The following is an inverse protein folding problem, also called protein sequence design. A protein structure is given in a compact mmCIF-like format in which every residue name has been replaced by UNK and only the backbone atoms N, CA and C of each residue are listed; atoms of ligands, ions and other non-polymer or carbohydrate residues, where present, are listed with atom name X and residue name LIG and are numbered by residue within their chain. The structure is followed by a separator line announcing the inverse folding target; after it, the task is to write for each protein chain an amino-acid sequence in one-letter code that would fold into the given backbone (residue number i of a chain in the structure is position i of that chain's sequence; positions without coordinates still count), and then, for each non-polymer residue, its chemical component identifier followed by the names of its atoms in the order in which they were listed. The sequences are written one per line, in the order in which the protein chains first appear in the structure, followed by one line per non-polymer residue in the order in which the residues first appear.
data_IF_824708246443
#
_entry.id   IF_824708246443
#
_cell.length_a   1.000
_cell.length_b   1.000
_cell.length_c   1.000
_cell.angle_alpha   90.00
_cell.angle_beta   90.00
_cell.angle_gamma   90.00
#
_symmetry.space_group_name_H-M   'P 1'
#
loop_
_entity.id
_entity.type
_entity.pdbx_description
1 polymer ?
#
# COMPACT_ATOMS: atom_id res chain seq x y z
N UNK A 1 17.50 -57.73 13.05
CA UNK A 1 17.89 -56.48 13.86
C UNK A 1 18.16 -55.23 12.39
N UNK A 2 16.96 -55.32 11.59
CA UNK A 2 17.33 -54.02 10.48
C UNK A 2 16.28 -53.23 10.20
N UNK A 3 14.75 -53.91 11.39
CA UNK A 3 13.52 -52.99 11.10
C UNK A 3 13.53 -51.47 11.90
N UNK A 4 14.80 -51.24 13.15
CA UNK A 4 14.75 -50.23 14.04
C UNK A 4 15.79 -49.36 13.31
N UNK A 5 16.86 -49.87 12.91
CA UNK A 5 17.57 -48.76 12.28
C UNK A 5 17.45 -48.11 10.85
N UNK A 6 16.26 -48.58 9.95
CA UNK A 6 15.71 -48.41 8.84
C UNK A 6 14.41 -47.00 9.18
N UNK A 7 13.82 -46.94 10.82
CA UNK A 7 13.10 -46.13 11.35
C UNK A 7 13.92 -45.14 12.11
N UNK A 8 15.05 -45.47 12.39
CA UNK A 8 15.99 -44.61 13.11
C UNK A 8 16.69 -43.51 12.03
N UNK A 9 17.06 -44.58 11.04
CA UNK A 9 17.67 -43.24 10.24
C UNK A 9 16.54 -42.10 9.43
N UNK A 10 15.60 -42.90 8.88
CA UNK A 10 14.20 -42.12 8.71
C UNK A 10 13.83 -40.97 9.55
N UNK A 11 13.86 -41.26 10.72
CA UNK A 11 13.96 -39.86 12.32
C UNK A 11 14.87 -39.23 11.95
N UNK A 12 16.44 -39.00 11.60
CA UNK A 12 17.36 -39.06 11.67
C UNK A 12 17.38 -37.64 10.06
N UNK A 13 16.87 -38.64 9.35
CA UNK A 13 16.59 -37.65 7.77
C UNK A 13 15.85 -36.66 8.15
N UNK A 14 14.11 -36.92 8.87
CA UNK A 14 13.77 -35.99 9.11
C UNK A 14 13.60 -34.88 9.53
N UNK A 15 14.59 -35.26 10.85
CA UNK A 15 15.19 -34.46 11.91
C UNK A 15 16.12 -32.79 10.88
N UNK A 16 16.77 -33.81 9.83
CA UNK A 16 17.93 -32.80 9.58
C UNK A 16 17.17 -32.12 8.61
N UNK A 17 16.21 -32.49 7.64
CA UNK A 17 15.38 -31.56 6.64
C UNK A 17 14.79 -30.95 7.27
N UNK A 18 14.02 -31.20 8.46
CA UNK A 18 13.24 -30.28 9.72
C UNK A 18 14.26 -28.76 10.13
N UNK A 19 15.68 -29.48 10.26
CA UNK A 19 16.29 -28.59 11.04
C UNK A 19 17.04 -27.29 9.73
N UNK A 20 17.66 -28.18 8.95
CA UNK A 20 17.74 -27.05 7.81
C UNK A 20 17.10 -26.46 6.81
N UNK A 21 15.44 -26.88 7.30
CA UNK A 21 14.47 -25.73 6.66
C UNK A 21 14.20 -24.42 7.88
N UNK A 22 14.36 -25.20 8.90
CA UNK A 22 14.10 -23.79 10.09
C UNK A 22 14.61 -23.10 10.14
N UNK A 23 16.50 -23.54 9.76
CA UNK A 23 17.76 -22.96 9.77
C UNK A 23 18.03 -22.42 8.16
N UNK A 24 17.33 -21.90 7.47
CA UNK A 24 17.61 -21.20 6.42
C UNK A 24 17.58 -19.97 6.57
N UNK A 25 19.29 -19.25 6.38
CA UNK A 25 19.61 -17.95 6.19
C UNK A 25 19.00 -17.19 5.88
N UNK A 26 18.68 -15.76 6.08
CA UNK A 26 17.63 -14.64 5.87
C UNK A 26 18.62 -14.11 4.24
N UNK A 27 19.98 -14.70 4.15
CA UNK A 27 20.57 -14.24 2.67
C UNK A 27 19.96 -14.87 1.56
N UNK A 28 19.00 -15.84 1.53
CA UNK A 28 18.16 -16.69 0.80
C UNK A 28 17.57 -15.93 0.48
N UNK A 29 16.76 -14.63 0.43
CA UNK A 29 16.00 -13.90 -0.43
C UNK A 29 16.18 -12.95 -1.21
N UNK A 30 17.79 -12.95 -1.42
CA UNK A 30 18.33 -11.86 -1.84
C UNK A 30 18.22 -12.04 -4.07
N UNK A 31 18.37 -13.36 -4.06
CA UNK A 31 17.62 -13.95 -5.64
C UNK A 31 16.23 -13.28 -5.81
N UNK A 32 15.38 -13.55 -4.90
CA UNK A 32 13.95 -13.27 -4.90
C UNK A 32 13.47 -11.86 -5.35
N UNK A 33 14.33 -11.18 -4.79
CA UNK A 33 14.46 -9.53 -4.80
C UNK A 33 14.82 -9.08 -6.51
N UNK A 34 15.81 -9.78 -7.33
CA UNK A 34 16.44 -9.41 -8.31
C UNK A 34 15.52 -9.34 -9.59
N UNK A 35 15.31 -8.43 -10.09
CA UNK A 35 13.77 -7.73 -11.32
C UNK A 35 12.60 -7.32 -10.51
N UNK A 36 12.99 -7.45 -8.88
CA UNK A 36 11.74 -6.62 -8.41
C UNK A 36 11.98 -4.87 -7.59
N UNK A 37 11.41 -4.05 -7.53
CA UNK A 37 11.74 -2.56 -7.33
C UNK A 37 12.61 -2.66 -5.57
N UNK A 38 12.24 -3.91 -5.22
CA UNK A 38 12.60 -3.87 -3.65
C UNK A 38 14.31 -4.07 -3.73
N UNK A 39 14.97 -3.72 -2.91
CA UNK A 39 16.06 -3.85 -2.27
C UNK A 39 16.83 -4.24 -0.90
N UNK A 40 17.40 -4.89 -0.18
CA UNK A 40 17.34 -5.32 1.11
C UNK A 40 18.71 -5.76 1.50
N UNK A 41 19.60 -4.80 2.26
CA UNK A 41 20.83 -4.96 2.46
C UNK A 41 21.05 -4.88 4.17
N UNK A 42 22.58 -5.75 4.65
CA UNK A 42 21.94 -6.13 5.90
C UNK A 42 21.38 -6.98 6.61
N UNK A 43 21.79 -7.79 5.86
CA UNK A 43 20.52 -9.05 6.11
C UNK A 43 21.16 -10.07 7.19
N UNK A 44 20.24 -10.66 8.68
CA UNK A 44 20.83 -11.16 9.41
C UNK A 44 19.01 -12.05 9.90
N UNK A 45 19.70 -13.10 10.99
CA UNK A 45 18.54 -13.78 10.96
C UNK A 45 18.33 -15.11 10.08
N UNK A 46 16.82 -15.63 10.10
CA UNK A 46 16.79 -16.59 9.35
C UNK A 46 15.30 -16.26 8.56
N UNK A 47 15.13 -17.01 7.18
CA UNK A 47 14.35 -16.34 6.54
C UNK A 47 13.03 -16.59 6.95
N UNK A 48 12.54 -17.22 8.44
CA UNK A 48 11.36 -16.65 8.97
C UNK A 48 11.43 -16.00 10.03
N UNK A 49 12.24 -15.57 10.74
CA UNK A 49 12.76 -14.69 11.76
C UNK A 49 13.66 -13.81 11.26
N UNK A 50 14.03 -12.71 10.84
CA UNK A 50 15.12 -11.74 10.19
C UNK A 50 14.75 -10.78 9.83
N UNK A 51 15.85 -9.73 10.06
CA UNK A 51 15.88 -8.17 10.14
C UNK A 51 16.88 -7.89 7.95
N UNK A 52 16.87 -6.27 8.11
CA UNK A 52 17.62 -6.04 7.48
C UNK A 52 18.05 -4.64 7.76
N UNK A 53 19.19 -4.23 7.88
CA UNK A 53 19.57 -2.97 8.06
C UNK A 53 19.21 -1.94 7.20
N UNK A 54 18.75 -1.87 5.86
CA UNK A 54 18.18 -1.20 5.01
C UNK A 54 17.61 -1.81 4.06
N UNK A 55 16.28 -1.46 4.45
CA UNK A 55 15.09 -1.85 3.25
C UNK A 55 14.63 -0.88 2.14
N UNK A 56 14.24 -0.68 0.97
CA UNK A 56 13.94 0.05 -0.06
C UNK A 56 13.25 -0.42 -1.22
N UNK A 57 12.00 0.18 -2.03
CA UNK A 57 11.29 0.08 -2.88
C UNK A 57 11.17 1.48 -3.62
N UNK A 58 12.04 1.23 -5.32
CA UNK A 58 12.01 2.06 -6.09
C UNK A 58 13.26 3.00 -5.38
N UNK A 59 12.58 4.45 -5.25
CA UNK A 59 13.03 5.99 -4.41
C UNK A 59 12.54 5.80 -2.91
N UNK A 60 11.95 5.50 -2.77
CA UNK A 60 11.89 4.96 -0.79
C UNK A 60 12.46 3.99 -0.05
N UNK A 61 12.99 5.05 0.82
CA UNK A 61 14.00 4.56 1.74
C UNK A 61 13.63 4.14 3.15
N UNK A 62 12.76 2.86 3.37
CA UNK A 62 12.22 2.21 4.57
C UNK A 62 13.22 2.10 6.02
N UNK A 63 14.65 1.86 5.76
CA UNK A 63 15.57 1.96 6.44
C UNK A 63 15.33 0.27 7.22
N UNK A 64 15.45 0.25 8.38
CA UNK A 64 15.52 -1.12 9.53
C UNK A 64 14.47 -2.00 8.92
N UNK A 65 14.53 -2.95 8.58
CA UNK A 65 13.22 -4.18 8.01
C UNK A 65 13.09 -5.20 9.03
N UNK A 66 11.96 -5.77 9.38
CA UNK A 66 12.16 -6.97 10.49
C UNK A 66 10.69 -7.56 9.92
N UNK A 67 11.34 -8.86 9.65
CA UNK A 67 9.92 -9.80 9.20
C UNK A 67 10.01 -10.75 10.83
N UNK A 68 8.71 -11.70 10.52
CA UNK A 68 8.34 -12.57 11.52
C UNK A 68 7.38 -13.69 11.06
N UNK A 69 7.61 -15.16 10.26
CA UNK A 69 7.35 -15.73 10.07
C UNK A 69 5.16 -16.40 10.96
N UNK A 70 4.36 -16.54 10.79
CA UNK A 70 3.29 -16.72 11.22
C UNK A 70 2.54 -17.98 10.50
N UNK A 71 2.93 -19.60 11.24
CA UNK A 71 2.31 -20.28 11.41
C UNK A 71 1.04 -20.60 11.06
N UNK A 72 -0.18 -19.59 11.69
CA UNK A 72 -1.15 -19.59 11.59
C UNK A 72 -1.69 -19.43 10.16
N UNK A 73 -0.55 -18.78 9.18
CA UNK A 73 -1.32 -18.41 8.14
C UNK A 73 -1.01 -20.18 7.51
N UNK A 74 -0.55 -21.32 7.54
CA UNK A 74 -0.49 -22.14 7.09
C UNK A 74 -2.03 -23.42 6.95
N UNK A 75 -2.73 -22.83 7.96
CA UNK A 75 -4.61 -23.39 7.83
C UNK A 75 -4.85 -22.79 7.10
N UNK A 76 -4.61 -21.76 6.56
CA UNK A 76 -5.33 -21.21 4.80
C UNK A 76 -4.41 -21.34 4.18
N UNK A 77 -3.21 -22.15 3.96
CA UNK A 77 -2.53 -22.56 2.44
C UNK A 77 -2.03 -21.48 2.35
N UNK A 78 -1.69 -20.54 3.20
CA UNK A 78 -0.68 -19.74 2.95
C UNK A 78 0.61 -19.37 3.66
N UNK A 79 2.06 -19.28 2.97
CA UNK A 79 2.95 -18.86 4.15
C UNK A 79 2.79 -17.03 4.29
N UNK A 80 2.74 -16.93 5.88
CA UNK A 80 1.98 -15.42 6.03
C UNK A 80 3.35 -14.43 7.01
N UNK A 81 4.02 -13.54 7.27
CA UNK A 81 4.56 -12.68 7.71
C UNK A 81 4.71 -11.70 8.36
N UNK A 82 4.53 -11.54 9.38
CA UNK A 82 4.91 -9.86 9.61
C UNK A 82 5.53 -9.15 9.07
N UNK A 83 5.32 -7.58 8.71
CA UNK A 83 6.71 -7.37 8.48
C UNK A 83 6.16 -5.86 8.81
N UNK A 84 7.80 -5.39 9.19
CA UNK A 84 7.38 -4.21 9.32
C UNK A 84 8.66 -3.22 9.51
N UNK A 85 9.04 -2.16 8.55
CA UNK A 85 10.16 -1.36 8.45
C UNK A 85 9.41 -0.14 8.29
N UNK A 86 10.50 0.90 8.51
CA UNK A 86 10.23 2.55 8.56
C UNK A 86 11.51 3.49 9.28
N UNK A 87 11.07 4.70 8.96
CA UNK A 87 12.03 5.95 9.63
C UNK A 87 11.32 6.51 9.90
N UNK A 88 11.24 7.91 10.54
CA UNK A 88 10.38 8.86 11.06
C UNK A 88 9.76 9.51 9.36
N UNK A 89 8.62 9.54 9.69
CA UNK A 89 7.73 10.04 8.70
C UNK A 89 7.56 9.28 7.21
N UNK A 90 8.26 7.96 7.63
CA UNK A 90 8.04 6.90 6.46
C UNK A 90 7.89 5.44 6.85
N UNK A 91 6.86 4.84 7.27
CA UNK A 91 6.53 3.65 7.65
C UNK A 91 5.82 2.57 7.04
N UNK A 92 6.12 0.98 6.63
CA UNK A 92 5.64 0.40 6.23
C UNK A 92 5.42 -1.15 7.13
N UNK A 93 4.36 -1.21 7.88
CA UNK A 93 3.59 -2.64 8.24
C UNK A 93 2.69 -3.63 7.76
N UNK A 94 2.67 -4.56 7.92
CA UNK A 94 1.57 -5.62 7.68
C UNK A 94 1.65 -7.09 7.67
N UNK A 95 0.33 -8.00 7.26
CA UNK A 95 0.89 -8.56 7.24
C UNK A 95 0.40 -9.52 5.47
N UNK A 96 1.79 -9.98 5.58
CA UNK A 96 1.96 -10.50 3.60
C UNK A 96 2.21 -11.80 3.74
N UNK A 97 1.89 -12.24 2.53
CA UNK A 97 1.70 -13.63 2.13
C UNK A 97 1.88 -13.91 1.03
N UNK A 98 2.18 -15.40 0.60
CA UNK A 98 2.16 -16.11 -0.37
C UNK A 98 1.11 -17.18 -0.24
N UNK A 99 0.08 -17.96 -1.07
CA UNK A 99 -0.41 -18.56 -1.27
C UNK A 99 0.18 -19.75 -2.08
N UNK A 100 -0.02 -21.23 -1.90
CA UNK A 100 0.69 -22.25 -2.61
C UNK A 100 0.39 -22.27 -4.45
N UNK A 101 -0.72 -21.33 -4.65
CA UNK A 101 -1.10 -20.98 -6.01
C UNK A 101 -0.52 -19.90 -6.15
N UNK A 102 0.30 -19.58 -5.74
CA UNK A 102 1.34 -18.25 -6.00
C UNK A 102 0.81 -16.64 -5.99
N UNK A 103 -0.60 -16.88 -5.71
CA UNK A 103 -1.04 -15.17 -5.06
C UNK A 103 -0.72 -14.86 -4.13
N UNK A 104 -0.37 -13.58 -4.22
CA UNK A 104 -0.12 -12.76 -3.17
C UNK A 104 -0.83 -11.73 -2.18
N UNK A 105 -0.61 -11.86 -0.79
CA UNK A 105 -2.00 -11.48 0.06
C UNK A 105 -1.15 -10.45 0.77
N UNK A 106 -1.87 -9.49 1.30
CA UNK A 106 -1.80 -8.18 2.42
C UNK A 106 -2.82 -8.11 2.95
N UNK A 107 -3.12 -8.06 4.56
CA UNK A 107 -3.79 -7.79 5.28
C UNK A 107 -3.35 -6.77 6.40
N UNK A 108 -4.08 -5.50 6.86
CA UNK A 108 -3.73 -5.03 8.25
C UNK A 108 -2.14 -4.24 8.05
N UNK A 109 -2.20 -4.12 6.50
CA UNK A 109 -1.13 -3.19 6.00
C UNK A 109 -1.31 -1.79 6.11
N UNK A 110 -0.15 -0.78 6.97
CA UNK A 110 0.09 0.47 6.89
C UNK A 110 0.86 0.65 6.09
N UNK A 111 0.92 2.01 5.12
CA UNK A 111 1.76 2.71 4.59
C UNK A 111 2.01 3.75 4.86
N UNK A 112 2.82 4.39 5.85
CA UNK A 112 2.84 6.00 5.89
C UNK A 112 3.76 7.00 5.13
N UNK A 113 3.55 7.22 4.21
CA UNK A 113 4.61 8.32 3.62
C UNK A 113 4.52 9.53 2.93
N UNK A 114 5.34 10.81 2.90
CA UNK A 114 5.26 12.10 2.45
C UNK A 114 5.02 12.30 0.96
N UNK A 115 4.62 13.19 0.43
CA UNK A 115 4.13 13.08 -0.97
C UNK A 115 5.43 13.54 -1.88
N UNK A 116 6.16 14.28 -0.95
CA UNK A 116 7.35 15.06 -1.06
C UNK A 116 8.41 14.01 -1.53
N UNK A 117 8.47 12.97 -0.59
CA UNK A 117 9.05 11.95 -1.16
C UNK A 117 9.18 10.94 -2.28
N UNK A 118 7.57 11.27 -3.50
CA UNK A 118 7.44 10.50 -4.46
C UNK A 118 7.85 11.23 -5.64
N UNK A 119 8.93 12.82 -5.37
CA UNK A 119 9.64 13.47 -6.55
C UNK A 119 8.81 14.53 -6.69
N UNK A 120 8.61 15.35 -7.87
CA UNK A 120 7.56 16.67 -8.17
C UNK A 120 6.33 16.42 -8.48
N UNK A 121 5.59 16.56 -7.47
CA UNK A 121 3.86 16.63 -7.83
C UNK A 121 3.42 17.44 -8.44
N UNK A 122 2.59 17.91 -9.11
CA UNK A 122 1.73 19.01 -10.11
C UNK A 122 1.70 19.96 -8.67
N UNK A 123 2.00 21.19 -8.76
CA UNK A 123 1.42 22.57 -8.83
C UNK A 123 2.18 22.32 -7.13
N UNK A 124 3.13 21.72 -6.96
CA UNK A 124 4.21 21.50 -5.84
C UNK A 124 3.38 20.69 -4.57
N UNK A 125 2.88 20.57 -4.72
CA UNK A 125 1.54 19.52 -3.95
C UNK A 125 2.03 19.02 -2.30
N UNK A 126 2.03 19.13 -1.28
CA UNK A 126 2.72 18.36 -0.13
C UNK A 126 1.21 17.86 0.22
N UNK A 127 1.79 16.67 0.93
CA UNK A 127 0.81 16.07 2.04
C UNK A 127 1.31 14.60 2.58
N UNK A 128 0.88 14.46 3.76
CA UNK A 128 1.08 13.21 4.24
C UNK A 128 0.05 11.97 4.15
N UNK A 129 0.36 11.62 3.39
CA UNK A 129 -0.62 9.89 3.14
C UNK A 129 -0.29 8.63 3.45
N UNK A 130 -1.26 8.65 4.56
CA UNK A 130 -1.63 6.96 5.03
C UNK A 130 -2.46 6.17 4.26
N UNK A 131 -2.01 5.12 4.15
CA UNK A 131 -3.12 3.76 3.29
C UNK A 131 -2.92 3.07 4.66
N UNK A 132 -4.16 2.21 4.86
CA UNK A 132 -4.29 1.51 5.28
C UNK A 132 -5.06 0.29 4.43
N UNK A 133 -4.28 -0.54 4.33
CA UNK A 133 -5.29 -2.02 3.63
C UNK A 133 -5.47 -2.97 4.27
N UNK A 134 -6.64 -3.50 4.37
CA UNK A 134 -7.66 -4.15 4.97
C UNK A 134 -7.56 -5.12 4.58
N UNK A 135 -7.56 -5.57 3.04
CA UNK A 135 -7.56 -7.05 2.44
C UNK A 135 -6.64 -6.34 0.98
N UNK A 136 -5.70 -7.71 0.30
CA UNK A 136 -5.13 -7.59 -0.81
C UNK A 136 -5.33 -8.75 -1.10
N UNK A 137 -5.63 -9.59 -2.27
CA UNK A 137 -5.59 -10.84 -2.90
C UNK A 137 -5.11 -10.32 -4.46
N UNK A 138 -3.95 -10.39 -4.97
CA UNK A 138 -3.58 -10.26 -6.41
C UNK A 138 -3.23 -11.29 -6.87
N UNK A 139 -3.42 -11.41 -8.10
CA UNK A 139 -3.22 -12.46 -9.10
C UNK A 139 -2.91 -11.86 -10.44
N UNK A 140 -1.62 -11.92 -10.79
CA UNK A 140 -0.80 -11.21 -11.68
C UNK A 140 -1.06 -9.62 -11.63
N UNK A 141 -1.19 -8.96 -12.47
CA UNK A 141 -0.47 -7.22 -12.19
C UNK A 141 -1.70 -6.19 -11.85
N UNK A 142 -3.23 -7.41 -11.46
CA UNK A 142 -4.28 -6.57 -11.18
C UNK A 142 -5.22 -7.32 -10.25
N UNK A 143 -5.16 -6.53 -8.69
CA UNK A 143 -5.80 -7.22 -7.90
C UNK A 143 -7.37 -8.16 -7.92
N UNK A 144 -7.27 -8.99 -7.55
CA UNK A 144 -8.94 -10.02 -7.39
C UNK A 144 -9.42 -9.30 -6.53
N UNK A 145 -8.82 -8.34 -5.34
CA UNK A 145 -9.64 -7.93 -4.24
C UNK A 145 -8.81 -7.40 -3.89
N UNK A 146 -9.19 -5.88 -3.43
CA UNK A 146 -8.49 -5.22 -2.46
C UNK A 146 -9.57 -3.94 -1.67
N UNK A 147 -9.28 -4.03 -0.57
CA UNK A 147 -10.05 -3.17 0.53
C UNK A 147 -9.37 -2.34 1.01
N UNK A 148 -9.54 -0.98 1.91
CA UNK A 148 -8.81 0.07 2.52
C UNK A 148 -9.45 1.41 2.37
N UNK A 149 -8.35 1.65 2.78
CA UNK A 149 -8.80 3.46 3.32
C UNK A 149 -6.99 4.21 2.79
N UNK A 150 -7.27 5.34 2.51
CA UNK A 150 -6.30 6.46 1.55
C UNK A 150 -7.00 7.75 3.03
N UNK A 151 -5.79 8.46 3.25
CA UNK A 151 -5.91 9.64 4.22
C UNK A 151 -4.97 10.72 3.75
N UNK A 152 -5.11 11.99 3.48
CA UNK A 152 -3.89 12.59 3.03
C UNK A 152 -4.38 13.85 4.21
N UNK A 153 -3.05 13.40 4.89
CA UNK A 153 -2.93 15.29 6.01
C UNK A 153 -2.21 16.48 5.44
N UNK A 154 -2.84 17.15 5.94
CA UNK A 154 -1.88 18.64 6.00
C UNK A 154 -1.72 18.92 4.12
N UNK A 155 -2.68 18.67 3.74
CA UNK A 155 -2.83 19.10 2.21
C UNK A 155 -2.45 20.19 1.58
N UNK A 156 -1.58 20.46 1.09
CA UNK A 156 -1.45 21.90 0.43
C UNK A 156 -0.77 21.87 -1.04
N UNK A 157 -1.28 22.70 -2.07
CA UNK A 157 -0.36 23.49 -3.34
C UNK A 157 0.03 24.57 -3.23
N UNK A 158 0.97 24.08 -3.84
CA UNK A 158 1.76 26.26 -4.23
C UNK A 158 1.25 26.94 -5.61
N UNK A 159 0.15 27.44 -5.72
CA UNK A 159 -0.25 28.40 -6.63
C UNK A 159 -0.32 29.83 -6.60
N UNK A 160 0.39 30.80 -6.77
CA UNK A 160 1.74 31.14 -6.65
C UNK A 160 1.74 31.01 -5.04
N UNK A 161 0.62 31.11 -4.00
CA UNK A 161 1.24 31.37 -2.90
C UNK A 161 0.61 29.75 -2.20
N UNK A 162 1.18 29.61 -0.71
CA UNK A 162 0.91 28.29 -0.35
C UNK A 162 -0.76 28.27 0.08
N UNK A 163 -1.40 27.08 -0.75
CA UNK A 163 -3.16 27.30 -0.27
C UNK A 163 -3.35 26.08 0.52
N UNK A 164 -3.93 26.16 1.52
CA UNK A 164 -4.15 24.89 2.77
C UNK A 164 -5.31 24.44 1.81
N UNK A 165 -5.52 23.13 1.64
CA UNK A 165 -6.63 21.98 1.33
C UNK A 165 -7.25 21.22 2.19
N UNK A 166 -6.66 21.03 3.03
CA UNK A 166 -6.79 20.50 4.76
C UNK A 166 -7.03 18.90 4.41
N UNK A 167 -7.33 17.93 5.02
CA UNK A 167 -7.45 16.52 5.41
C UNK A 167 -8.82 15.98 4.33
N UNK A 168 -8.17 15.05 3.54
CA UNK A 168 -9.06 14.06 2.74
C UNK A 168 -8.70 12.59 3.30
N UNK A 169 -10.15 11.86 3.05
CA UNK A 169 -10.30 10.69 3.53
C UNK A 169 -11.38 9.83 1.90
N UNK A 170 -10.71 8.87 1.72
CA UNK A 170 -11.10 8.04 0.67
C UNK A 170 -11.38 6.14 1.16
N UNK A 171 -11.96 5.61 0.88
CA UNK A 171 -12.04 4.18 0.81
C UNK A 171 -12.02 3.80 -0.37
N UNK A 172 -11.42 2.61 -0.85
CA UNK A 172 -11.59 1.78 -1.94
C UNK A 172 -11.37 0.87 -1.91
N UNK A 173 -12.31 -0.04 -3.04
CA UNK A 173 -12.44 -1.65 -3.06
C UNK A 173 -12.65 -2.45 -4.65
N UNK A 174 -12.04 -3.14 -4.67
CA UNK A 174 -11.70 -3.88 -5.77
C UNK A 174 -12.27 -5.51 -5.60
N UNK A 175 -13.45 -5.91 -6.63
CA UNK A 175 -14.19 -6.83 -5.72
C UNK A 175 -14.34 -8.15 -7.28
N UNK A 176 -13.89 -9.18 -7.14
CA UNK A 176 -13.87 -10.53 -8.24
C UNK A 176 -12.94 -9.36 -9.79
N UNK A 177 -11.85 -9.30 -8.84
CA UNK A 177 -11.23 -8.79 -10.51
C UNK A 177 -11.71 -7.42 -11.08
N UNK A 178 -12.66 -7.27 -10.73
CA UNK A 178 -13.38 -5.77 -11.54
C UNK A 178 -12.40 -4.33 -11.35
N UNK A 179 -13.23 -3.32 -11.77
CA UNK A 179 -12.69 -2.05 -11.43
C UNK A 179 -12.38 -1.54 -9.74
N UNK A 180 -11.57 -0.63 -9.70
CA UNK A 180 -11.03 -0.16 -8.55
C UNK A 180 -12.21 1.13 -8.38
N UNK A 181 -13.06 0.86 -7.45
CA UNK A 181 -14.01 1.46 -7.65
C UNK A 181 -13.72 2.50 -5.88
N UNK A 182 -13.77 3.58 -5.47
CA UNK A 182 -13.05 4.81 -4.61
C UNK A 182 -14.11 6.01 -4.25
N UNK A 183 -14.43 6.13 -3.12
CA UNK A 183 -14.89 7.23 -2.65
C UNK A 183 -14.31 7.91 -1.87
N UNK A 184 -14.21 9.54 -1.77
CA UNK A 184 -13.60 10.60 -1.34
C UNK A 184 -14.24 11.43 -0.65
N UNK A 185 -13.48 12.20 0.16
CA UNK A 185 -14.10 13.06 1.00
C UNK A 185 -13.37 13.92 2.01
N UNK A 186 -13.90 15.54 2.23
CA UNK A 186 -12.67 16.22 2.91
C UNK A 186 -13.17 15.92 4.31
N UNK A 187 -12.09 16.30 5.52
CA UNK A 187 -12.24 16.13 6.96
C UNK A 187 -12.35 17.54 7.39
N UNK A 188 -11.77 18.28 6.87
CA UNK A 188 -11.55 19.65 7.16
C UNK A 188 -11.54 20.62 6.82
N UNK A 189 -11.60 21.09 5.71
CA UNK A 189 -10.93 21.70 4.42
C UNK A 189 -11.84 23.13 4.36
N UNK A 190 -11.05 23.94 3.56
CA UNK A 190 -12.32 25.28 2.89
C UNK A 190 -13.43 25.17 2.10
N UNK A 191 -12.63 23.58 1.21
CA UNK A 191 -13.80 23.44 0.06
C UNK A 191 -14.54 21.76 0.95
N UNK A 192 -15.53 21.97 0.70
CA UNK A 192 -16.50 20.61 0.97
C UNK A 192 -16.47 19.59 -0.40
N UNK A 193 -15.60 18.94 -0.30
CA UNK A 193 -15.65 17.78 -1.38
C UNK A 193 -16.31 16.57 -1.08
N UNK A 194 -17.20 16.03 -2.33
CA UNK A 194 -17.26 15.01 -2.19
C UNK A 194 -17.57 14.21 -3.52
N UNK A 195 -16.74 12.90 -3.64
CA UNK A 195 -16.51 12.32 -4.69
C UNK A 195 -16.16 10.77 -5.03
N UNK A 196 -16.30 10.39 -6.03
CA UNK A 196 -15.84 8.88 -6.48
C UNK A 196 -15.09 9.12 -7.67
N UNK A 197 -14.44 7.85 -7.45
CA UNK A 197 -13.29 7.33 -8.62
C UNK A 197 -13.91 5.65 -9.09
N UNK A 198 -13.86 5.21 -10.37
CA UNK A 198 -13.83 4.49 -10.91
C UNK A 198 -12.71 3.62 -12.29
N UNK A 199 -11.87 3.05 -11.97
CA UNK A 199 -10.52 2.66 -12.23
C UNK A 199 -10.67 1.37 -12.72
N UNK A 200 -10.38 1.13 -14.74
CA UNK A 200 -10.18 -0.23 -14.47
C UNK A 200 -8.86 -0.75 -14.72
N UNK A 201 -9.13 -1.99 -14.97
CA UNK A 201 -7.46 -2.60 -15.03
C UNK A 201 -6.57 -2.54 -16.11
N UNK A 202 -7.08 -1.62 -17.12
CA UNK A 202 -6.76 -1.12 -18.28
C UNK A 202 -6.20 0.11 -18.04
N UNK A 203 -6.46 1.07 -17.07
CA UNK A 203 -6.02 2.13 -16.61
C UNK A 203 -6.52 3.46 -17.00
N UNK A 204 -8.10 3.03 -17.74
CA UNK A 204 -9.33 4.10 -17.64
C UNK A 204 -9.84 4.35 -16.30
N UNK A 205 -9.58 5.50 -16.48
CA UNK A 205 -10.46 5.79 -15.27
C UNK A 205 -11.52 6.76 -15.58
N UNK A 206 -12.75 7.29 -14.37
CA UNK A 206 -13.55 8.51 -14.41
C UNK A 206 -13.43 8.92 -13.10
N UNK A 207 -13.50 10.22 -12.32
CA UNK A 207 -13.52 10.62 -11.43
C UNK A 207 -14.72 11.91 -11.84
N UNK A 208 -15.84 11.21 -10.87
CA UNK A 208 -17.27 12.49 -10.36
C UNK A 208 -17.27 13.45 -8.82
N UNK A 209 -17.35 14.28 -8.89
CA UNK A 209 -17.14 14.46 -7.51
C UNK A 209 -18.27 16.39 -7.57
N UNK A 210 -18.54 16.65 -6.44
CA UNK A 210 -19.32 17.88 -5.94
C UNK A 210 -18.61 18.33 -5.19
N UNK A 211 -17.99 20.04 -5.33
CA UNK A 211 -16.87 21.02 -4.67
C UNK A 211 -18.21 21.91 -4.09
N UNK A 212 -18.40 22.24 -2.63
CA UNK A 212 -18.97 23.12 -2.01
C UNK A 212 -17.90 23.87 -1.42
N UNK A 213 -18.22 25.02 -1.46
CA UNK A 213 -17.36 26.10 -0.99
C UNK A 213 -17.58 26.73 0.51
N UNK A 214 -16.79 26.03 1.61
CA UNK A 214 -16.86 26.20 3.02
C UNK A 214 -16.60 27.88 3.39
N UNK A 215 -17.79 28.69 3.76
CA UNK A 215 -17.36 29.89 3.70
C UNK A 215 -17.42 30.65 3.55
N UNK A 216 -16.25 31.89 3.27
CA UNK A 216 -16.18 32.90 2.91
C UNK A 216 -14.41 32.68 2.21
N UNK A 217 -14.52 32.03 0.66
CA UNK A 217 -14.01 31.52 -0.07
C UNK A 217 -13.15 33.06 -0.61
N UNK A 218 -11.35 32.26 -0.30
CA UNK A 218 -10.39 34.07 -1.23
C UNK A 218 -11.44 33.54 -2.41
N UNK A 219 -10.75 35.44 -2.96
CA UNK A 219 -11.44 35.92 -4.28
C UNK A 219 -10.78 35.19 -5.10
N UNK A 220 -9.19 34.46 -4.99
CA UNK A 220 -9.23 33.38 -6.22
C UNK A 220 -9.03 31.96 -6.22
N UNK A 221 -9.74 31.35 -5.23
CA UNK A 221 -10.64 30.11 -5.53
C UNK A 221 -12.08 30.14 -6.16
N UNK A 222 -12.57 31.73 -5.64
CA UNK A 222 -13.98 31.94 -6.74
C UNK A 222 -13.51 32.10 -8.28
N UNK A 223 -12.23 32.46 -8.55
CA UNK A 223 -12.14 32.84 -9.67
C UNK A 223 -12.06 31.37 -11.06
N UNK A 224 -11.03 30.48 -10.16
CA UNK A 224 -10.90 29.20 -10.88
C UNK A 224 -12.22 28.38 -10.69
N UNK A 225 -13.50 28.23 -9.50
CA UNK A 225 -14.13 27.62 -9.61
C UNK A 225 -15.39 28.28 -10.81
N UNK A 226 -15.20 29.54 -11.21
CA UNK A 226 -15.96 30.05 -12.06
C UNK A 226 -16.06 29.71 -13.12
N UNK A 227 -15.17 28.73 -13.81
CA UNK A 227 -15.00 27.98 -15.30
C UNK A 227 -15.65 26.31 -14.87
N UNK A 228 -16.14 26.22 -13.64
CA UNK A 228 -16.64 24.82 -13.44
C UNK A 228 -18.11 24.81 -13.35
N UNK A 229 -18.73 23.76 -14.68
CA UNK A 229 -20.19 23.58 -14.17
C UNK A 229 -20.97 23.72 -12.55
N UNK A 230 -22.06 24.45 -12.46
CA UNK A 230 -22.43 24.51 -11.32
C UNK A 230 -23.83 24.64 -11.70
N UNK A 231 -24.80 23.85 -10.26
CA UNK A 231 -25.82 23.23 -9.95
C UNK A 231 -26.12 23.52 -8.97
N UNK A 232 -27.42 24.07 -8.25
CA UNK A 232 -27.44 24.94 -7.24
C UNK A 232 -26.45 24.78 -5.58
N UNK A 233 -25.60 25.59 -6.51
CA UNK A 233 -24.37 26.04 -5.36
C UNK A 233 -23.10 25.54 -5.68
N UNK A 234 -23.59 24.09 -5.68
CA UNK A 234 -22.14 22.85 -5.65
C UNK A 234 -21.39 23.42 -7.45
N UNK A 235 -19.94 22.83 -7.54
CA UNK A 235 -19.47 22.65 -8.54
C UNK A 235 -19.39 21.32 -8.80
N UNK A 236 -19.74 20.82 -10.12
CA UNK A 236 -19.04 19.17 -10.38
C UNK A 236 -18.05 19.42 -11.00
N UNK A 237 -17.93 18.60 -10.42
CA UNK A 237 -16.29 17.79 -11.61
C UNK A 237 -16.46 16.37 -11.66
N UNK A 238 -15.93 16.14 -13.15
CA UNK A 238 -16.17 15.24 -13.90
C UNK A 238 -14.83 15.56 -14.97
N UNK A 239 -13.97 14.28 -14.59
CA UNK A 239 -13.08 14.21 -15.10
C UNK A 239 -12.52 12.66 -15.50
N UNK A 240 -12.46 12.44 -16.82
CA UNK A 240 -12.49 11.12 -17.50
C UNK A 240 -11.10 10.89 -18.34
N UNK A 241 -10.40 9.82 -18.09
CA UNK A 241 -8.84 9.63 -19.13
C UNK A 241 -8.42 8.04 -18.87
N UNK A 242 -7.09 7.94 -19.48
CA UNK A 242 -6.44 7.13 -19.56
C UNK A 242 -4.89 7.34 -18.38
N UNK A 243 -4.49 6.30 -18.08
CA UNK A 243 -3.18 6.61 -17.31
C UNK A 243 -2.07 6.04 -18.42
#
# INVERSE_FOLDING_TARGET
MTRSSKKLLGVAVAAFVFFLAVNIPAQVIQPFLVGTPADMSGLSGTLWNGAAQNFSVDQLRFGAARWRWKPGGLLAGRMEFDFQAGVPGQQLSGRFGLSLNGRIHASNANLELSLTRLGAMPFGTQARIIVAIESLAMAGDWPEHASGTIRLHDTSMNVPDKLALGDFEGHFRIENGGNLLADFFDLDGALEIDGTLDLDAKGNYQVTGLIRPRGRISRRLGNILNFMPRENGAYELSFSGSL
#
